data_IF_017350965047
#
_entry.id   IF_017350965047
#
_cell.length_a   1.000
_cell.length_b   1.000
_cell.length_c   1.000
_cell.angle_alpha   90.00
_cell.angle_beta   90.00
_cell.angle_gamma   90.00
#
_symmetry.space_group_name_H-M   'P 1'
#
loop_
_entity.id
_entity.type
_entity.pdbx_description
1 polymer ?
#
# COMPACT_ATOMS: atom_id res chain seq x y z
N UNK A 1 8.86 20.13 41.72
CA UNK A 1 7.83 19.76 41.48
C UNK A 1 7.73 21.04 40.19
N UNK A 2 8.23 20.18 39.46
CA UNK A 2 8.48 20.11 37.46
C UNK A 2 7.03 20.79 37.24
N UNK A 3 7.27 21.80 36.29
CA UNK A 3 5.87 21.84 35.71
C UNK A 3 5.94 21.19 34.48
N UNK A 4 5.16 20.08 34.39
CA UNK A 4 5.21 19.33 32.65
C UNK A 4 5.08 20.71 31.47
N UNK A 5 6.31 20.31 30.62
CA UNK A 5 6.41 21.14 29.26
C UNK A 5 5.34 21.05 28.51
N UNK A 6 4.79 22.73 28.59
CA UNK A 6 3.93 22.73 27.56
C UNK A 6 4.24 22.43 26.08
N UNK A 7 5.21 21.87 25.52
CA UNK A 7 5.67 21.87 24.17
C UNK A 7 5.02 20.34 24.12
N UNK A 8 5.15 19.67 25.08
CA UNK A 8 4.93 17.97 24.65
C UNK A 8 3.73 17.68 24.46
N UNK A 9 2.75 18.30 25.49
CA UNK A 9 0.87 17.84 25.29
C UNK A 9 0.61 18.92 23.61
N UNK A 10 1.61 20.22 23.35
CA UNK A 10 1.39 20.86 22.32
C UNK A 10 1.86 19.97 20.95
N UNK A 11 2.76 19.24 20.90
CA UNK A 11 3.26 18.07 19.73
C UNK A 11 1.81 17.33 19.91
N UNK A 12 1.77 16.59 21.27
CA UNK A 12 0.79 15.26 20.79
C UNK A 12 -0.52 15.53 20.49
N UNK A 13 -0.94 16.62 20.44
CA UNK A 13 -2.08 17.08 19.93
C UNK A 13 -2.29 17.26 18.12
N UNK A 14 -0.14 18.69 18.19
CA UNK A 14 -0.64 18.17 16.47
C UNK A 14 -0.63 16.70 16.03
N UNK A 15 0.25 15.90 16.17
CA UNK A 15 0.44 14.59 15.76
C UNK A 15 -1.02 13.76 15.96
N UNK A 16 -1.63 13.83 17.06
CA UNK A 16 -3.24 13.31 16.88
C UNK A 16 -4.30 14.19 15.57
N UNK A 17 -4.15 15.48 15.34
CA UNK A 17 -4.79 15.88 14.47
C UNK A 17 -4.57 15.57 13.21
N UNK A 18 -3.04 15.81 12.76
CA UNK A 18 -2.47 14.80 11.93
C UNK A 18 -3.07 13.77 11.54
N UNK A 19 -2.93 12.51 12.59
CA UNK A 19 -3.62 11.07 12.26
C UNK A 19 -5.04 11.36 11.97
N UNK A 20 -5.66 11.90 13.22
CA UNK A 20 -7.15 11.69 12.82
C UNK A 20 -7.62 12.10 11.59
N UNK A 21 -6.50 13.34 10.87
CA UNK A 21 -6.98 13.66 9.40
C UNK A 21 -6.85 12.77 8.10
N UNK A 22 -5.58 12.27 8.96
CA UNK A 22 -5.32 11.41 8.11
C UNK A 22 -5.95 9.64 7.61
N UNK A 23 -6.75 9.56 8.72
CA UNK A 23 -8.26 8.50 8.68
C UNK A 23 -9.16 9.27 8.60
N UNK A 24 -9.48 10.28 8.52
CA UNK A 24 -11.00 10.65 7.95
C UNK A 24 -10.69 10.72 6.86
N UNK A 25 -9.71 11.55 5.81
CA UNK A 25 -9.46 11.12 4.44
C UNK A 25 -9.59 10.31 3.31
N UNK A 26 -9.11 9.02 4.45
CA UNK A 26 -9.70 7.68 3.73
C UNK A 26 -11.55 7.49 3.75
N UNK A 27 -11.95 8.11 4.32
CA UNK A 27 -13.46 7.69 4.35
C UNK A 27 -14.66 8.59 3.71
N UNK A 28 -14.01 10.21 3.47
CA UNK A 28 -14.79 11.15 2.58
C UNK A 28 -14.45 11.15 1.36
N UNK A 29 -15.37 11.34 0.53
CA UNK A 29 -15.20 11.39 -1.33
C UNK A 29 -14.20 13.10 -1.63
N UNK A 30 -13.51 13.01 -2.67
CA UNK A 30 -12.55 13.88 -2.90
C UNK A 30 -13.30 15.48 -3.29
N UNK A 31 -14.28 15.10 -3.79
CA UNK A 31 -15.16 16.34 -4.03
C UNK A 31 -15.64 17.54 -2.90
N UNK A 32 -16.36 16.51 -1.77
CA UNK A 32 -16.31 16.94 -0.19
C UNK A 32 -15.39 17.83 0.26
N UNK A 33 -14.54 17.00 0.10
CA UNK A 33 -13.18 17.86 0.78
C UNK A 33 -12.87 18.88 0.32
N UNK A 34 -13.11 19.46 -1.03
CA UNK A 34 -12.57 20.62 -1.76
C UNK A 34 -13.38 21.64 -1.71
N UNK A 35 -14.99 21.23 -1.58
CA UNK A 35 -15.72 22.43 -0.19
C UNK A 35 -16.00 22.68 1.03
N UNK A 36 -14.64 22.12 2.13
CA UNK A 36 -14.94 22.05 3.20
C UNK A 36 -13.47 22.77 3.38
N UNK A 37 -12.79 23.09 2.13
CA UNK A 37 -11.19 23.83 2.63
C UNK A 37 -11.30 25.72 2.68
N UNK A 38 -12.32 26.18 1.56
CA UNK A 38 -12.34 27.37 1.96
C UNK A 38 -13.41 27.63 3.42
N UNK A 39 -14.37 27.16 3.69
CA UNK A 39 -14.94 26.94 4.97
C UNK A 39 -13.87 26.78 6.20
N UNK A 40 -13.14 25.78 6.21
CA UNK A 40 -12.29 26.13 7.18
C UNK A 40 -11.31 27.01 7.42
N UNK A 41 -10.29 27.57 5.85
CA UNK A 41 -9.44 28.98 5.82
C UNK A 41 -10.43 30.21 6.34
N UNK A 42 -11.38 30.52 6.33
CA UNK A 42 -12.24 31.22 6.72
C UNK A 42 -12.30 31.26 8.32
N UNK A 43 -12.88 29.81 9.15
CA UNK A 43 -12.61 29.99 10.10
C UNK A 43 -11.56 30.01 11.10
N UNK A 44 -10.16 29.46 10.26
CA UNK A 44 -9.09 30.16 10.91
C UNK A 44 -8.45 31.22 10.78
N UNK A 45 -9.47 32.33 9.98
CA UNK A 45 -8.78 33.98 9.91
C UNK A 45 -9.22 34.55 11.08
N UNK A 46 -10.98 33.91 11.71
CA UNK A 46 -11.93 34.55 12.57
C UNK A 46 -11.23 34.25 14.03
N UNK A 47 -10.42 33.05 14.32
CA UNK A 47 -9.82 32.25 15.68
C UNK A 47 -9.22 33.02 16.48
N UNK A 48 -8.21 33.66 16.44
CA UNK A 48 -7.28 34.25 16.46
C UNK A 48 -6.60 34.32 18.01
N UNK A 49 -7.60 34.60 19.06
CA UNK A 49 -7.73 33.51 20.34
C UNK A 49 -7.57 32.46 20.35
N UNK A 50 -7.77 31.36 19.66
CA UNK A 50 -7.68 30.21 20.05
C UNK A 50 -7.13 29.40 18.78
N UNK A 51 -5.63 29.38 19.04
CA UNK A 51 -4.51 29.00 18.47
C UNK A 51 -4.79 27.67 18.40
N UNK A 52 -4.69 27.16 19.27
CA UNK A 52 -5.11 25.28 19.39
C UNK A 52 -6.14 24.60 18.14
N UNK A 53 -7.48 25.29 18.03
CA UNK A 53 -8.34 25.22 17.37
C UNK A 53 -7.80 25.26 15.86
N UNK A 54 -7.21 26.53 15.66
CA UNK A 54 -6.67 27.11 13.72
C UNK A 54 -5.67 25.65 13.79
N UNK A 55 -4.90 25.33 14.39
CA UNK A 55 -3.63 24.29 13.98
C UNK A 55 -4.20 23.07 14.00
N UNK A 56 -5.47 22.69 14.89
CA UNK A 56 -6.39 21.71 14.43
C UNK A 56 -6.56 21.53 13.20
N UNK A 57 -7.48 22.80 13.12
CA UNK A 57 -7.94 22.47 11.38
C UNK A 57 -6.91 22.97 10.29
N UNK A 58 -5.89 23.37 10.81
CA UNK A 58 -4.75 23.59 9.49
C UNK A 58 -3.94 22.25 9.52
N UNK A 59 -3.88 20.98 10.42
CA UNK A 59 -3.13 19.91 10.74
C UNK A 59 -4.55 19.64 9.46
N UNK A 60 -4.95 19.28 9.98
CA UNK A 60 -6.41 18.36 9.29
C UNK A 60 -6.97 18.42 8.25
N UNK A 61 -6.40 19.89 7.35
CA UNK A 61 -6.99 20.47 6.13
C UNK A 61 -5.82 19.74 5.57
N UNK A 62 -4.38 19.96 6.38
CA UNK A 62 -2.89 19.31 5.53
C UNK A 62 -2.87 17.75 5.07
N UNK A 63 -3.45 17.16 6.06
CA UNK A 63 -3.38 16.06 6.18
C UNK A 63 -4.61 15.11 4.84
N UNK A 64 -5.83 16.22 5.18
CA UNK A 64 -6.72 15.56 3.85
C UNK A 64 -5.73 15.89 2.71
N UNK A 65 -5.65 17.16 2.62
CA UNK A 65 -4.62 17.16 1.19
C UNK A 65 -3.85 17.05 0.60
N UNK A 66 -3.11 16.27 1.77
CA UNK A 66 -1.72 15.05 1.23
C UNK A 66 -2.24 13.86 1.14
N UNK A 67 -3.50 13.02 1.72
CA UNK A 67 -4.58 12.05 1.47
C UNK A 67 -4.56 12.11 -0.25
N UNK A 68 -5.34 13.39 -0.24
CA UNK A 68 -5.61 13.75 -1.94
C UNK A 68 -5.07 13.52 -3.14
N UNK A 69 -3.68 14.26 -2.68
CA UNK A 69 -1.97 14.24 -3.48
C UNK A 69 -2.12 13.00 -3.60
N UNK A 70 -1.94 12.04 -2.50
CA UNK A 70 -1.29 10.77 -2.81
C UNK A 70 -2.49 9.71 -3.81
N UNK A 71 -3.75 9.87 -3.68
CA UNK A 71 -4.79 9.49 -4.37
C UNK A 71 -4.91 9.71 -5.92
N UNK A 72 -4.57 10.88 -5.57
CA UNK A 72 -4.38 11.63 -7.25
C UNK A 72 -3.21 10.76 -8.05
N UNK A 73 -2.07 10.81 -6.92
CA UNK A 73 -0.98 10.50 -7.82
C UNK A 73 -1.00 8.95 -8.55
N UNK A 74 -1.99 7.94 -7.33
CA UNK A 74 -2.02 6.58 -7.67
C UNK A 74 -2.88 6.75 -9.01
N UNK A 75 -4.28 7.39 -9.13
CA UNK A 75 -5.24 7.40 -10.41
C UNK A 75 -4.86 8.01 -11.54
N UNK A 76 -3.68 8.99 -11.70
CA UNK A 76 -2.69 9.88 -12.23
C UNK A 76 -2.03 8.93 -12.74
N UNK A 77 -1.14 7.64 -12.70
CA UNK A 77 -0.17 6.92 -12.46
C UNK A 77 -0.42 6.07 -14.54
N UNK A 78 1.08 5.73 -14.67
CA UNK A 78 0.87 5.68 -15.95
C UNK A 78 0.09 3.94 -15.72
N UNK A 79 0.71 3.70 -15.40
CA UNK A 79 0.06 2.06 -15.00
C UNK A 79 -1.24 2.21 -14.40
N UNK A 80 -2.22 2.75 -13.72
CA UNK A 80 -3.66 3.07 -13.31
C UNK A 80 -4.05 3.05 -14.72
N UNK A 81 -3.54 4.16 -15.61
CA UNK A 81 -4.18 4.73 -17.12
C UNK A 81 -4.33 3.28 -18.17
N UNK A 82 -3.02 2.63 -18.08
CA UNK A 82 -3.03 1.41 -18.98
C UNK A 82 -3.91 0.65 -18.34
N UNK A 83 -4.29 -0.07 -17.38
CA UNK A 83 -5.03 -0.81 -16.89
C UNK A 83 -7.09 -0.45 -16.68
N UNK A 84 -7.40 0.95 -16.76
CA UNK A 84 -8.47 1.46 -17.09
C UNK A 84 -8.68 0.77 -18.91
N UNK A 85 -7.50 0.48 -19.88
CA UNK A 85 -7.75 0.23 -20.74
C UNK A 85 -7.51 -1.07 -20.93
N UNK A 86 -7.32 -1.99 -20.18
CA UNK A 86 -6.66 -3.43 -20.16
C UNK A 86 -5.56 -3.46 -20.96
N UNK A 87 -4.44 -2.46 -21.04
CA UNK A 87 -3.43 -2.39 -21.74
C UNK A 87 -2.17 -3.38 -21.50
N UNK A 88 -1.75 -3.69 -22.47
CA UNK A 88 -0.51 -4.73 -22.63
C UNK A 88 0.90 -3.95 -22.11
N UNK A 89 1.53 -4.92 -21.35
CA UNK A 89 2.24 -4.28 -20.95
C UNK A 89 3.41 -4.93 -20.31
N UNK A 90 5.09 -4.07 -21.06
CA UNK A 90 6.47 -4.96 -20.68
C UNK A 90 6.31 -4.49 -19.11
N UNK A 91 6.24 -5.02 -18.08
CA UNK A 91 7.05 -4.66 -16.93
C UNK A 91 8.32 -4.84 -16.02
N UNK A 92 9.38 -3.60 -16.05
CA UNK A 92 10.50 -3.83 -15.26
C UNK A 92 10.70 -3.23 -13.92
N UNK A 93 10.64 -4.15 -12.70
CA UNK A 93 11.08 -3.87 -11.62
C UNK A 93 11.57 -4.90 -10.81
N UNK A 94 11.34 -4.43 -9.36
CA UNK A 94 11.87 -5.51 -8.45
C UNK A 94 10.22 -6.24 -7.16
N UNK A 95 10.10 -7.05 -7.03
CA UNK A 95 9.49 -8.03 -5.94
C UNK A 95 9.84 -7.53 -4.58
N UNK A 96 8.59 -6.55 -4.46
CA UNK A 96 8.54 -6.14 -2.71
C UNK A 96 7.93 -6.86 -1.65
N UNK A 97 7.22 -8.20 -1.81
CA UNK A 97 6.42 -9.44 -1.35
C UNK A 97 6.82 -10.22 -1.57
N UNK A 98 7.05 -11.24 -0.27
CA UNK A 98 6.55 -12.49 -0.52
C UNK A 98 5.64 -13.22 -1.62
N UNK A 99 5.90 -13.73 -2.65
CA UNK A 99 4.07 -14.48 -3.52
C UNK A 99 3.52 -15.31 -2.36
N UNK A 100 2.57 -15.02 -2.30
CA UNK A 100 1.06 -15.66 -1.73
C UNK A 100 0.54 -16.45 -3.05
N UNK A 101 0.37 -18.00 -2.71
CA UNK A 101 -0.09 -18.87 -2.95
C UNK A 101 -1.92 -18.86 -2.79
N UNK A 102 -2.08 -19.00 -3.98
CA UNK A 102 -3.60 -18.83 -4.02
C UNK A 102 -4.19 -19.83 -5.40
N UNK A 103 -5.64 -20.11 -4.95
CA UNK A 103 -6.22 -20.95 -5.65
C UNK A 103 -5.88 -20.32 -7.40
N UNK A 104 -6.37 -19.14 -7.44
CA UNK A 104 -5.85 -18.61 -8.52
C UNK A 104 -4.32 -18.02 -9.29
N UNK A 105 -3.42 -18.77 -8.71
CA UNK A 105 -1.89 -18.59 -8.62
C UNK A 105 -1.44 -18.21 -8.01
N UNK A 106 0.29 -17.65 -8.34
CA UNK A 106 1.19 -17.01 -7.54
C UNK A 106 0.53 -15.64 -7.77
N UNK A 107 1.05 -14.37 -6.05
CA UNK A 107 0.71 -13.04 -6.16
C UNK A 107 1.29 -12.43 -5.77
N UNK A 108 2.20 -11.73 -6.14
CA UNK A 108 2.86 -10.43 -5.07
C UNK A 108 2.97 -9.58 -5.28
N UNK A 109 3.81 -8.14 -4.85
CA UNK A 109 3.80 -7.10 -5.41
C UNK A 109 4.75 -6.45 -6.30
N UNK A 110 5.07 -5.67 -7.55
CA UNK A 110 6.19 -5.38 -8.45
C UNK A 110 6.06 -4.02 -8.02
N UNK A 111 7.45 -3.58 -7.46
CA UNK A 111 7.78 -1.95 -7.71
C UNK A 111 8.18 -1.96 -9.16
N UNK A 112 7.64 -1.17 -10.10
CA UNK A 112 7.88 -1.00 -11.02
C UNK A 112 8.71 0.52 -11.43
N UNK A 113 9.74 0.56 -11.85
CA UNK A 113 10.52 1.03 -12.01
C UNK A 113 10.48 1.70 -13.75
N UNK A 114 10.54 0.82 -14.44
CA UNK A 114 9.93 1.03 -15.88
C UNK A 114 9.27 0.54 -16.26
N UNK A 115 8.35 0.74 -17.91
CA UNK A 115 7.13 -0.10 -18.01
C UNK A 115 7.03 0.25 -19.88
N UNK A 116 6.71 -0.51 -20.73
CA UNK A 116 6.21 -0.25 -21.94
C UNK A 116 4.51 -0.19 -21.88
N UNK A 117 3.92 0.76 -21.89
CA UNK A 117 2.38 0.26 -22.20
C UNK A 117 1.69 0.82 -23.58
N UNK A 118 1.41 -0.77 -24.03
CA UNK A 118 0.50 -0.13 -25.99
C UNK A 118 1.78 0.20 -26.54
N UNK A 119 3.20 -0.42 -26.39
CA UNK A 119 4.04 -0.03 -27.18
C UNK A 119 5.15 1.70 -26.24
N UNK A 120 4.34 2.57 -25.68
CA UNK A 120 4.91 3.49 -25.34
C UNK A 120 5.78 3.50 -24.04
N UNK A 121 7.55 3.70 -24.26
CA UNK A 121 8.00 3.57 -22.80
C UNK A 121 7.88 4.26 -22.22
N UNK A 122 7.43 4.24 -20.69
CA UNK A 122 7.88 4.96 -19.12
C UNK A 122 8.47 4.64 -18.21
N UNK A 123 9.15 5.96 -17.89
CA UNK A 123 9.73 5.94 -16.36
C UNK A 123 8.62 6.07 -14.92
N UNK A 124 8.38 5.09 -14.36
CA UNK A 124 7.21 5.08 -13.37
C UNK A 124 7.86 4.32 -11.92
N UNK A 125 7.47 5.19 -10.99
CA UNK A 125 7.86 4.22 -9.48
C UNK A 125 6.35 3.63 -9.03
N UNK A 126 5.95 3.16 -9.44
CA UNK A 126 4.56 2.48 -9.22
C UNK A 126 4.51 1.15 -8.84
N UNK A 127 3.60 0.94 -8.29
CA UNK A 127 3.24 -0.72 -7.74
C UNK A 127 2.21 -1.68 -8.66
N UNK A 128 2.49 -2.99 -8.72
CA UNK A 128 2.08 -3.08 -9.31
C UNK A 128 1.69 -4.36 -8.69
N UNK A 129 0.11 -5.13 -8.55
CA UNK A 129 -0.17 -6.46 -7.73
C UNK A 129 0.07 -7.42 -9.16
N UNK A 130 0.85 -8.27 -9.18
CA UNK A 130 1.45 -9.60 -10.22
C UNK A 130 0.56 -10.56 -9.99
N UNK A 131 -0.14 -10.72 -11.08
CA UNK A 131 -0.92 -12.58 -10.70
C UNK A 131 -0.19 -13.51 -11.75
N UNK A 132 0.32 -14.18 -10.87
CA UNK A 132 0.85 -15.37 -12.28
C UNK A 132 0.03 -16.84 -12.70
N UNK A 133 -0.33 -17.16 -13.41
CA UNK A 133 -1.37 -18.23 -14.05
C UNK A 133 -0.65 -19.10 -14.56
N UNK A 134 -0.42 -20.41 -14.66
CA UNK A 134 -0.34 -21.00 -13.53
C UNK A 134 0.55 -20.61 -12.53
N UNK A 135 0.46 -21.10 -11.06
CA UNK A 135 1.86 -20.25 -10.35
C UNK A 135 3.11 -21.16 -10.98
N UNK A 136 4.37 -20.63 -11.11
CA UNK A 136 5.50 -21.17 -11.53
C UNK A 136 5.97 -21.90 -10.80
N UNK A 137 6.87 -22.97 -11.14
CA UNK A 137 7.74 -24.16 -10.28
C UNK A 137 8.61 -23.39 -8.97
N UNK A 138 9.18 -22.18 -10.24
CA UNK A 138 9.83 -21.16 -8.60
C UNK A 138 9.29 -20.11 -9.10
N UNK A 139 8.91 -19.47 -7.22
CA UNK A 139 8.52 -18.38 -7.27
C UNK A 139 9.56 -17.37 -7.05
N UNK A 140 9.17 -15.78 -7.25
CA UNK A 140 9.67 -15.02 -7.15
C UNK A 140 10.05 -15.06 -5.68
N UNK A 141 11.46 -14.31 -5.50
CA UNK A 141 11.85 -14.23 -4.12
C UNK A 141 11.58 -12.66 -4.05
N UNK A 142 11.28 -11.93 -2.91
CA UNK A 142 11.77 -10.42 -2.88
C UNK A 142 13.37 -10.20 -3.34
N UNK A 143 12.95 -9.01 -3.64
CA UNK A 143 14.44 -8.49 -4.03
C UNK A 143 14.51 -9.01 -5.51
N UNK A 144 14.12 -9.85 -5.79
CA UNK A 144 14.20 -10.75 -7.69
C UNK A 144 14.06 -9.26 -8.84
N UNK A 145 14.47 -8.95 -9.64
CA UNK A 145 14.72 -8.15 -10.74
C UNK A 145 13.80 -8.92 -11.70
N UNK A 146 12.64 -8.41 -12.52
CA UNK A 146 12.24 -9.03 -12.94
C UNK A 146 11.34 -8.08 -14.36
N UNK A 147 11.72 -8.92 -15.48
CA UNK A 147 10.76 -8.35 -16.64
C UNK A 147 9.68 -8.97 -16.41
N UNK A 148 8.09 -8.67 -17.07
CA UNK A 148 6.90 -9.52 -16.72
C UNK A 148 6.40 -8.81 -18.10
N UNK A 149 6.11 -9.94 -19.10
CA UNK A 149 5.23 -8.95 -20.13
C UNK A 149 3.59 -9.54 -19.54
N UNK A 150 2.73 -8.57 -19.69
CA UNK A 150 1.89 -8.82 -18.83
C UNK A 150 0.78 -7.96 -19.59
N UNK A 151 -0.48 -8.24 -19.25
CA UNK A 151 -1.76 -7.65 -19.12
C UNK A 151 -2.25 -6.66 -18.04
N UNK A 152 -2.67 -5.58 -17.79
CA UNK A 152 -3.11 -4.57 -16.74
C UNK A 152 -4.40 -4.37 -16.46
N UNK A 153 -4.87 -4.66 -15.64
CA UNK A 153 -6.78 -4.45 -15.17
C UNK A 153 -6.47 -3.36 -14.26
N UNK A 154 -7.55 -2.73 -14.34
CA UNK A 154 -7.96 -1.59 -13.19
C UNK A 154 -7.92 -2.75 -11.63
N UNK A 155 -7.48 -1.73 -10.74
CA UNK A 155 -7.36 -2.37 -9.45
C UNK A 155 -9.28 -2.69 -8.51
N UNK A 156 -9.55 -0.95 -8.70
CA UNK A 156 -11.41 -1.11 -8.85
C UNK A 156 -12.09 -0.73 -9.96
N UNK A 157 -12.87 -1.58 -10.21
CA UNK A 157 -14.19 -1.45 -11.72
C UNK A 157 -15.29 -1.70 -11.11
N UNK A 158 -16.33 -1.18 -12.05
CA UNK A 158 -17.59 -1.48 -11.50
C UNK A 158 -18.01 -2.78 -11.65
N UNK A 159 -18.95 -3.33 -11.02
CA UNK A 159 -19.16 -4.71 -10.67
C UNK A 159 -18.42 -5.64 -9.59
N UNK A 160 -17.49 -4.76 -9.18
CA UNK A 160 -16.87 -5.58 -7.58
C UNK A 160 -17.66 -5.38 -6.85
N UNK A 161 -17.68 -7.15 -6.42
CA UNK A 161 -18.29 -7.11 -5.10
C UNK A 161 -17.72 -6.93 -3.46
N UNK A 162 -18.63 -6.93 -2.27
CA UNK A 162 -18.08 -6.10 -1.22
C UNK A 162 -16.51 -6.66 -0.89
N UNK A 163 -16.85 -8.16 -1.34
CA UNK A 163 -15.04 -8.44 -0.92
C UNK A 163 -14.23 -8.13 -1.76
N UNK A 164 -14.55 -8.12 -3.11
CA UNK A 164 -13.57 -7.64 -3.97
C UNK A 164 -13.27 -5.76 -3.95
N UNK A 165 -13.85 -4.88 -3.61
CA UNK A 165 -14.41 -3.21 -3.05
C UNK A 165 -13.25 -3.46 -2.34
N UNK A 166 -13.09 -4.44 -1.17
CA UNK A 166 -12.26 -4.43 0.50
C UNK A 166 -10.78 -4.65 -0.28
N UNK A 167 -10.28 -5.58 -1.00
CA UNK A 167 -9.83 -5.87 -1.87
C UNK A 167 -9.11 -4.77 -2.37
N UNK A 168 -9.98 -4.58 -3.00
CA UNK A 168 -9.76 -3.13 -3.71
C UNK A 168 -8.88 -1.50 -3.17
N UNK A 169 -9.71 -1.23 -1.77
CA UNK A 169 -9.19 -0.63 -1.19
C UNK A 169 -7.88 -0.55 -0.26
N UNK A 170 -7.75 -1.56 -0.05
CA UNK A 170 -6.56 -2.42 0.80
C UNK A 170 -5.08 -2.09 -0.42
N UNK A 171 -5.57 -2.39 -1.33
CA UNK A 171 -4.72 -2.45 -2.58
C UNK A 171 -4.13 -1.14 -2.79
N UNK A 172 -4.77 -0.03 -2.97
CA UNK A 172 -5.15 1.37 -3.22
C UNK A 172 -4.51 1.78 -1.86
N UNK A 173 -4.45 1.42 -0.57
CA UNK A 173 -3.61 1.91 0.55
C UNK A 173 -3.00 1.25 0.52
N UNK A 174 -1.88 0.26 0.13
CA UNK A 174 -0.59 -0.29 0.10
C UNK A 174 -0.17 0.41 -1.18
N UNK A 175 -0.57 1.55 -1.96
CA UNK A 175 0.10 2.20 -3.24
C UNK A 175 -0.01 1.25 -4.27
N UNK A 176 -0.44 0.35 -4.32
CA UNK A 176 -0.87 -0.29 -6.15
C UNK A 176 -1.92 0.26 -6.65
N UNK A 177 -0.85 0.85 -7.86
CA UNK A 177 -1.64 1.27 -9.39
C UNK A 177 -2.55 0.24 -10.08
N UNK A 178 -2.07 -0.76 -10.47
CA UNK A 178 -2.61 -1.66 -11.31
C UNK A 178 -2.62 -3.18 -10.57
N UNK A 179 -3.17 -3.97 -11.42
CA UNK A 179 -3.04 -5.01 -11.40
C UNK A 179 -2.41 -5.77 -13.18
N UNK A 180 -1.55 -6.80 -13.00
CA UNK A 180 -1.01 -7.17 -13.92
C UNK A 180 -1.31 -8.62 -13.33
N UNK A 181 -1.79 -9.20 -15.04
CA UNK A 181 -1.73 -10.87 -15.14
C UNK A 181 -0.70 -10.97 -16.25
N UNK A 182 -0.09 -12.37 -16.04
CA UNK A 182 1.17 -13.25 -16.94
C UNK A 182 1.21 -14.41 -16.73
N UNK A 183 1.31 -15.42 -17.82
CA UNK A 183 1.75 -16.35 -17.44
C UNK A 183 3.47 -16.57 -16.89
N UNK A 184 3.53 -17.55 -16.36
CA UNK A 184 4.76 -17.77 -15.95
C UNK A 184 5.84 -17.54 -17.11
N UNK A 185 5.35 -18.24 -18.20
CA UNK A 185 6.67 -18.32 -19.43
C UNK A 185 6.93 -16.60 -19.54
N UNK A 186 6.30 -16.15 -19.58
CA UNK A 186 5.95 -14.30 -19.52
C UNK A 186 6.91 -13.47 -18.86
N UNK A 187 7.45 -14.09 -17.69
CA UNK A 187 8.67 -14.01 -16.58
C UNK A 187 9.79 -14.25 -17.41
N UNK A 188 10.23 -13.04 -17.21
CA UNK A 188 11.75 -13.24 -17.22
C UNK A 188 12.85 -12.64 -16.24
N UNK A 189 13.29 -13.40 -15.35
CA UNK A 189 14.27 -12.98 -14.25
C UNK A 189 15.50 -12.07 -14.71
N UNK A 190 15.52 -10.87 -14.83
CA UNK A 190 16.55 -10.25 -14.98
C UNK A 190 17.80 -10.08 -14.68
N UNK A 191 17.93 -10.03 -12.58
CA UNK A 191 18.74 -10.51 -11.36
C UNK A 191 18.29 -10.29 -10.61
N UNK A 192 19.31 -9.53 -8.98
CA UNK A 192 18.53 -9.50 -7.81
C UNK A 192 19.18 -7.93 -7.45
N UNK A 193 18.06 -7.43 -6.92
CA UNK A 193 18.62 -5.82 -6.16
C UNK A 193 19.66 -6.07 -5.43
N UNK A 194 20.45 -5.12 -5.56
CA UNK A 194 22.02 -5.31 -4.71
C UNK A 194 21.68 -3.94 -3.35
N UNK A 195 20.18 -3.69 -3.17
CA UNK A 195 20.12 -2.87 -2.49
C UNK A 195 20.17 -3.15 -0.80
N UNK A 196 21.33 -2.74 -0.49
CA UNK A 196 21.56 -3.04 1.22
C UNK A 196 19.80 -2.74 2.02
N UNK A 197 19.46 -2.05 2.21
CA UNK A 197 17.85 -1.67 2.73
C UNK A 197 17.66 -3.24 2.90
N UNK A 198 17.03 -3.37 1.38
CA UNK A 198 16.12 -4.96 0.97
C UNK A 198 17.26 -5.59 1.66
N UNK A 199 18.74 -5.98 0.87
CA UNK A 199 19.17 -6.90 2.10
C UNK A 199 18.59 -7.52 3.41
N UNK A 200 19.35 -6.12 4.14
CA UNK A 200 18.91 -6.00 5.74
C UNK A 200 17.21 -6.34 5.95
N UNK A 201 16.74 -5.90 5.38
CA UNK A 201 14.90 -6.07 5.58
C UNK A 201 14.22 -7.71 5.38
N UNK A 202 14.98 -8.48 4.11
CA UNK A 202 15.40 -10.18 3.77
C UNK A 202 15.77 -10.79 5.62
N UNK A 203 17.20 -10.26 5.67
CA UNK A 203 18.11 -11.39 6.30
C UNK A 203 17.04 -10.70 7.85
N UNK A 204 16.31 -9.96 8.31
CA UNK A 204 15.53 -9.60 9.68
C UNK A 204 14.21 -10.27 9.29
N UNK A 205 13.54 -10.28 8.22
CA UNK A 205 12.52 -11.34 8.06
C UNK A 205 12.69 -12.92 8.13
N UNK A 206 13.94 -13.11 7.76
CA UNK A 206 14.36 -14.67 7.60
C UNK A 206 15.20 -14.90 9.24
N UNK A 207 15.65 -13.80 9.69
CA UNK A 207 15.82 -14.17 11.24
C UNK A 207 14.30 -14.29 12.05
N UNK A 208 13.15 -13.62 11.97
CA UNK A 208 12.02 -13.36 12.42
C UNK A 208 11.34 -14.95 12.12
N UNK A 209 11.19 -15.66 10.74
CA UNK A 209 10.87 -16.71 10.37
C UNK A 209 11.57 -17.64 10.82
N UNK A 210 13.21 -17.75 11.18
CA UNK A 210 13.58 -18.80 11.83
C UNK A 210 13.49 -18.53 13.52
N UNK A 211 12.96 -17.74 14.09
CA UNK A 211 12.95 -17.48 15.65
C UNK A 211 11.21 -18.34 16.14
N UNK A 212 10.81 -17.77 14.39
CA UNK A 212 9.08 -18.00 14.85
C UNK A 212 8.96 -19.60 14.48
N UNK A 213 9.30 -20.32 13.58
CA UNK A 213 9.74 -21.91 14.04
C UNK A 213 9.94 -22.83 15.70
N UNK A 214 10.35 -21.64 16.19
CA UNK A 214 10.10 -22.14 17.49
C UNK A 214 9.14 -22.23 18.78
N UNK A 215 8.30 -21.28 18.39
CA UNK A 215 6.55 -20.99 19.09
C UNK A 215 5.50 -21.94 18.39
N UNK A 216 4.38 -22.34 19.22
CA UNK A 216 3.48 -22.81 18.91
C UNK A 216 2.77 -22.69 18.05
N UNK A 217 1.93 -23.01 17.10
CA UNK A 217 1.31 -22.99 15.78
C UNK A 217 0.75 -21.54 15.85
N UNK A 218 -0.27 -21.07 17.25
CA UNK A 218 -1.14 -20.03 17.27
C UNK A 218 -0.15 -18.71 17.30
N UNK A 219 0.87 -18.74 18.04
CA UNK A 219 1.72 -17.60 18.69
C UNK A 219 3.00 -17.36 17.37
N UNK A 220 2.87 -18.77 16.65
CA UNK A 220 3.49 -18.28 15.20
C UNK A 220 3.42 -17.46 14.13
N UNK A 221 1.55 -17.74 13.88
CA UNK A 221 0.76 -16.78 13.12
C UNK A 221 0.94 -15.56 13.57
N UNK A 222 0.75 -15.71 14.63
CA UNK A 222 0.24 -13.79 15.09
C UNK A 222 1.67 -13.15 15.02
N UNK A 223 2.93 -14.09 15.94
CA UNK A 223 4.20 -12.85 15.65
C UNK A 223 4.84 -12.62 14.12
N UNK A 224 4.05 -13.56 13.22
CA UNK A 224 4.84 -13.33 12.42
C UNK A 224 3.74 -12.31 11.17
N UNK A 225 2.56 -12.33 11.82
CA UNK A 225 1.61 -11.27 11.25
C UNK A 225 2.00 -9.68 12.03
N UNK A 226 2.66 -10.08 13.15
CA UNK A 226 2.51 -8.24 13.48
C UNK A 226 3.63 -7.78 13.14
N UNK A 227 5.22 -8.72 13.53
CA UNK A 227 6.21 -8.47 13.18
C UNK A 227 6.56 -7.80 11.44
N UNK A 228 6.35 -8.69 10.42
CA UNK A 228 6.76 -8.83 9.22
C UNK A 228 5.28 -8.87 8.13
N UNK A 229 3.95 -8.64 8.85
CA UNK A 229 3.10 -9.02 7.71
C UNK A 229 2.49 -10.08 7.11
N UNK A 230 3.37 -11.08 7.52
CA UNK A 230 3.31 -12.81 6.93
C UNK A 230 1.93 -12.84 7.69
N UNK A 231 0.66 -13.15 6.94
CA UNK A 231 -0.44 -13.70 7.83
C UNK A 231 -0.59 -15.20 6.96
N UNK A 232 0.47 -16.07 6.19
CA UNK A 232 -0.02 -17.64 6.00
C UNK A 232 -0.10 -18.15 6.90
N UNK A 233 0.53 -17.95 7.77
CA UNK A 233 0.32 -19.29 9.44
C UNK A 233 -0.78 -18.63 9.96
N UNK A 234 -1.77 -17.47 10.12
CA UNK A 234 -2.90 -17.35 11.19
C UNK A 234 -3.87 -18.11 10.94
N UNK A 235 -4.18 -18.49 12.21
CA UNK A 235 -5.34 -19.19 12.74
C UNK A 235 -6.65 -18.56 11.99
N UNK A 236 -7.20 -18.95 10.92
CA UNK A 236 -8.53 -18.77 10.36
C UNK A 236 -9.68 -18.07 11.17
N UNK A 237 -9.55 -17.89 12.42
CA UNK A 237 -10.68 -17.24 13.31
C UNK A 237 -9.72 -15.56 13.49
N UNK A 238 -7.99 -15.93 13.70
CA UNK A 238 -7.61 -14.62 14.16
C UNK A 238 -7.65 -13.97 12.64
N UNK A 239 -6.90 -14.47 11.44
CA UNK A 239 -7.24 -14.01 10.17
C UNK A 239 -8.19 -13.25 9.87
N UNK A 240 -9.37 -13.44 10.19
CA UNK A 240 -11.04 -13.04 10.17
C UNK A 240 -10.49 -11.59 11.14
N UNK A 241 -9.98 -11.17 12.05
CA UNK A 241 -10.04 -10.58 13.51
C UNK A 241 -8.94 -9.87 12.73
N UNK A 242 -8.32 -9.96 11.99
CA UNK A 242 -7.07 -9.29 11.82
C UNK A 242 -7.30 -8.13 10.23
N UNK A 243 -7.94 -8.94 9.51
CA UNK A 243 -8.59 -8.14 8.18
C UNK A 243 -9.77 -7.22 8.97
N UNK A 244 -10.43 -7.33 9.91
CA UNK A 244 -11.84 -6.49 10.20
C UNK A 244 -10.67 -5.41 11.27
N UNK A 245 -9.54 -5.40 11.87
CA UNK A 245 -9.16 -4.36 12.46
C UNK A 245 -7.97 -3.49 11.50
N UNK A 246 -7.47 -4.36 10.03
CA UNK A 246 -5.96 -3.71 9.80
C UNK A 246 -5.17 -3.68 10.37
N UNK A 247 -4.77 -4.62 11.01
CA UNK A 247 -3.62 -5.05 11.86
C UNK A 247 -2.81 -6.05 11.03
#
# INVERSE_FOLDING_TARGET
MDRPSVGAARLFVIAGALSAGVVLAGVFRPAVLAAMLPAALAFLVTAWRRTVVVLLAAALALGFALAGLRLASIQGSALAHGAVRNADALLTGQVLTDPDIGPSGARFVLGVRAAVVDGRAVKVRERALVTLRPPPPRLPRPGDLLRIDSRLRAVFFRGLDAAGRASARRLIHHGVSARAYASPDDVTRIGRSHSPIVVIAEAGRAAVRRAARHLPEGERGLLLGVTIGDTSELAPQVDLDFRATGL
#
